data_IF_134773880714
#
_entry.id   IF_134773880714
#
_cell.length_a   1.000
_cell.length_b   1.000
_cell.length_c   1.000
_cell.angle_alpha   90.00
_cell.angle_beta   90.00
_cell.angle_gamma   90.00
#
_symmetry.space_group_name_H-M   'P 1'
#
loop_
_entity.id
_entity.type
_entity.pdbx_description
1 polymer ?
#
# COMPACT_ATOMS: atom_id res chain seq x y z
N UNK A 1 -15.74 31.22 9.60
CA UNK A 1 -16.30 31.18 8.90
C UNK A 1 -15.73 31.30 7.45
N UNK A 2 -15.00 30.37 6.31
CA UNK A 2 -14.85 30.79 4.83
C UNK A 2 -15.79 31.27 4.50
N UNK A 3 -15.85 32.67 4.36
CA UNK A 3 -17.29 32.96 3.60
C UNK A 3 -16.77 32.97 1.78
N UNK A 4 -15.69 33.46 1.27
CA UNK A 4 -15.29 33.02 0.35
C UNK A 4 -15.07 31.85 -0.29
N UNK A 5 -15.51 31.06 -1.10
CA UNK A 5 -15.66 29.48 -1.64
C UNK A 5 -14.22 29.69 -3.10
N UNK A 6 -13.16 29.91 -1.93
CA UNK A 6 -12.07 30.40 -3.33
C UNK A 6 -11.20 29.11 -2.95
N UNK A 7 -10.93 28.17 -3.36
CA UNK A 7 -10.06 27.07 -3.42
C UNK A 7 -8.64 27.60 -3.86
N UNK A 8 -7.73 27.60 -2.48
CA UNK A 8 -6.57 28.42 -1.91
C UNK A 8 -5.87 27.29 -2.93
N UNK A 9 -5.35 26.97 -4.28
CA UNK A 9 -4.07 26.11 -4.53
C UNK A 9 -2.90 26.59 -3.42
N UNK A 10 -1.67 25.13 -3.18
CA UNK A 10 -0.76 25.35 -2.39
C UNK A 10 0.11 26.22 -2.48
N UNK A 11 0.34 26.79 -4.01
CA UNK A 11 1.28 27.37 -4.44
C UNK A 11 1.37 28.57 -4.00
N UNK A 12 0.06 29.16 -3.16
CA UNK A 12 -0.31 30.41 -2.72
C UNK A 12 0.21 31.02 -1.42
N UNK A 13 0.98 29.88 -0.67
CA UNK A 13 1.57 29.95 0.65
C UNK A 13 2.77 30.21 0.22
N UNK A 14 2.93 31.63 0.61
CA UNK A 14 4.22 32.95 0.43
C UNK A 14 5.63 31.53 0.65
N UNK A 15 5.86 31.00 1.28
CA UNK A 15 7.17 30.04 2.02
C UNK A 15 7.94 29.50 1.26
N UNK A 16 7.50 28.73 0.24
CA UNK A 16 7.59 27.69 -1.11
C UNK A 16 8.69 26.40 -0.65
N UNK A 17 8.44 25.90 0.97
CA UNK A 17 9.68 25.31 1.46
C UNK A 17 8.45 24.08 2.15
N UNK A 18 8.55 23.50 1.27
CA UNK A 18 8.13 21.79 2.19
C UNK A 18 9.36 21.22 2.90
N UNK A 19 9.00 20.80 4.20
CA UNK A 19 9.93 20.29 4.82
C UNK A 19 9.81 18.82 5.07
N UNK A 20 10.50 17.98 4.23
CA UNK A 20 9.64 16.30 4.89
C UNK A 20 10.10 16.02 6.33
N UNK A 21 9.32 16.67 7.41
CA UNK A 21 9.68 15.91 8.67
C UNK A 21 9.67 14.29 8.36
N UNK A 22 10.70 13.87 8.66
CA UNK A 22 11.36 12.72 8.98
C UNK A 22 10.82 12.43 10.65
N UNK A 23 9.90 11.61 10.67
CA UNK A 23 9.56 11.27 12.13
C UNK A 23 10.52 10.17 12.27
N UNK A 24 11.00 10.53 13.72
CA UNK A 24 12.41 9.91 14.32
C UNK A 24 11.97 8.38 14.26
N UNK A 25 12.43 7.94 12.77
CA UNK A 25 12.49 6.31 13.30
C UNK A 25 12.66 5.93 14.46
N UNK A 26 12.08 4.96 15.23
CA UNK A 26 12.00 4.44 16.38
C UNK A 26 13.48 3.15 16.10
N UNK A 27 14.24 4.05 16.90
CA UNK A 27 15.57 2.63 16.52
C UNK A 27 15.33 1.49 17.41
N UNK A 28 15.69 0.31 16.23
CA UNK A 28 15.26 -0.86 16.85
C UNK A 28 16.94 -0.92 17.15
N UNK A 29 17.30 -1.27 18.60
CA UNK A 29 17.92 -1.92 19.19
C UNK A 29 18.15 -3.19 19.03
N UNK A 30 19.44 -3.33 17.71
CA UNK A 30 19.92 -4.55 17.56
C UNK A 30 20.06 -5.61 18.61
N UNK A 31 19.42 -5.94 19.69
CA UNK A 31 19.45 -7.38 20.72
C UNK A 31 18.06 -7.99 20.96
N UNK A 32 17.90 -8.47 19.88
CA UNK A 32 16.42 -9.51 20.19
C UNK A 32 17.09 -10.91 18.50
N UNK A 33 18.49 -11.22 18.90
CA UNK A 33 17.91 -13.16 18.72
C UNK A 33 17.63 -14.00 19.32
N UNK A 34 15.76 -13.87 19.16
CA UNK A 34 15.07 -14.48 19.55
C UNK A 34 13.99 -15.19 18.48
N UNK A 35 14.34 -16.31 18.09
CA UNK A 35 13.29 -17.53 17.53
C UNK A 35 12.84 -16.68 16.67
N UNK A 36 13.06 -17.36 15.52
CA UNK A 36 12.12 -17.58 14.13
C UNK A 36 10.91 -18.61 14.24
N UNK A 37 9.79 -18.06 15.04
CA UNK A 37 8.68 -19.37 14.86
C UNK A 37 8.09 -19.00 13.64
N UNK A 38 7.53 -20.01 13.42
CA UNK A 38 7.06 -20.23 12.09
C UNK A 38 6.21 -18.97 11.79
N UNK A 39 5.13 -18.24 12.25
CA UNK A 39 4.34 -17.00 12.16
C UNK A 39 5.50 -16.10 11.20
N UNK A 40 6.44 -15.98 11.45
CA UNK A 40 7.20 -15.10 10.79
C UNK A 40 7.36 -15.50 8.86
N UNK A 41 7.28 -16.99 9.00
CA UNK A 41 7.80 -17.38 7.62
C UNK A 41 5.90 -17.67 6.38
N UNK A 42 5.00 -17.81 7.66
CA UNK A 42 3.58 -17.40 7.05
C UNK A 42 3.29 -15.83 6.53
N UNK A 43 4.05 -14.90 7.30
CA UNK A 43 4.20 -13.60 7.03
C UNK A 43 4.81 -13.25 5.91
N UNK A 44 5.88 -14.07 5.66
CA UNK A 44 6.77 -13.62 4.32
C UNK A 44 5.90 -14.33 3.46
N UNK A 45 5.00 -15.02 3.41
CA UNK A 45 4.74 -15.69 2.38
C UNK A 45 3.61 -15.36 1.89
N UNK A 46 2.86 -14.63 2.73
CA UNK A 46 1.49 -13.88 2.39
C UNK A 46 2.14 -12.28 1.70
N UNK A 47 3.45 -11.60 2.06
CA UNK A 47 3.89 -10.98 1.73
C UNK A 47 4.27 -11.21 0.50
N UNK A 48 4.95 -12.23 -0.45
CA UNK A 48 5.43 -12.35 -1.21
C UNK A 48 4.37 -12.32 -2.18
N UNK A 49 3.14 -13.13 -1.86
CA UNK A 49 2.17 -13.75 -3.00
C UNK A 49 1.55 -12.03 -3.33
N UNK A 50 1.15 -10.88 -2.25
CA UNK A 50 0.72 -9.40 -2.20
C UNK A 50 1.92 -8.97 -2.94
N UNK A 51 3.00 -9.16 -3.05
CA UNK A 51 3.92 -8.09 -4.18
C UNK A 51 3.82 -8.63 -6.05
N UNK A 52 3.67 -9.82 -5.68
CA UNK A 52 3.24 -11.15 -7.14
C UNK A 52 1.81 -10.31 -7.88
N UNK A 53 0.80 -10.54 -7.11
CA UNK A 53 -0.52 -10.47 -7.20
C UNK A 53 -0.70 -8.40 -8.08
N UNK A 54 -0.12 -7.85 -6.85
CA UNK A 54 0.25 -6.05 -7.17
C UNK A 54 1.00 -6.18 -8.45
N UNK A 55 2.23 -6.79 -8.88
CA UNK A 55 3.55 -6.61 -10.18
C UNK A 55 2.19 -7.03 -11.37
N UNK A 56 1.66 -7.97 -10.75
CA UNK A 56 0.70 -8.45 -12.49
C UNK A 56 -0.34 -7.10 -12.66
N UNK A 57 -0.67 -6.04 -12.37
CA UNK A 57 -1.68 -5.36 -11.77
C UNK A 57 -0.82 -4.03 -12.28
N UNK A 58 -0.63 -3.46 -13.61
CA UNK A 58 0.01 -2.44 -13.65
C UNK A 58 -0.54 -1.05 -13.52
N UNK A 59 -2.22 -1.20 -13.75
CA UNK A 59 -2.51 0.13 -12.96
C UNK A 59 -2.33 0.90 -11.48
N UNK A 60 -2.04 -0.37 -10.94
CA UNK A 60 -1.98 0.38 -9.34
C UNK A 60 -0.28 0.83 -9.02
N UNK A 61 0.41 0.71 -9.99
CA UNK A 61 1.91 1.26 -10.12
C UNK A 61 2.20 2.22 -11.44
N UNK A 62 1.76 1.62 -12.16
CA UNK A 62 2.17 2.59 -13.73
C UNK A 62 1.58 4.11 -13.81
N UNK A 63 2.40 5.00 -13.40
CA UNK A 63 1.72 6.52 -13.60
C UNK A 63 1.96 6.46 -15.13
N UNK A 64 2.26 6.03 -16.42
CA UNK A 64 2.20 6.56 -17.30
C UNK A 64 0.60 5.93 -18.42
N UNK A 65 -0.18 5.34 -17.38
CA UNK A 65 -1.47 5.26 -17.65
C UNK A 65 -2.02 6.68 -17.75
N UNK A 66 -2.77 6.64 -18.44
CA UNK A 66 -4.12 7.97 -18.67
C UNK A 66 -4.84 7.67 -17.08
N UNK A 67 -4.82 9.15 -16.98
CA UNK A 67 -6.04 9.25 -15.83
C UNK A 67 -7.63 8.70 -15.85
N UNK A 68 -7.88 8.54 -16.73
CA UNK A 68 -9.36 8.13 -16.84
C UNK A 68 -9.06 6.59 -17.07
N UNK A 69 -8.06 6.07 -17.27
CA UNK A 69 -7.81 4.44 -17.04
C UNK A 69 -7.78 4.06 -15.49
N UNK A 70 -6.63 4.91 -15.14
CA UNK A 70 -6.00 5.18 -13.35
C UNK A 70 -6.80 5.88 -12.68
N UNK A 71 -8.56 5.89 -12.93
CA UNK A 71 -9.77 6.30 -12.19
C UNK A 71 -9.37 5.24 -10.92
N UNK A 72 -10.08 6.09 -9.76
CA UNK A 72 -10.66 5.55 -8.59
C UNK A 72 -11.11 4.20 -7.96
N UNK A 73 -12.18 4.60 -9.38
CA UNK A 73 -13.07 3.07 -9.11
C UNK A 73 -12.13 1.54 -9.48
N UNK A 74 -11.38 1.96 -10.92
CA UNK A 74 -10.52 1.00 -11.53
C UNK A 74 -9.37 0.20 -10.31
N UNK A 75 -9.04 1.59 -9.47
CA UNK A 75 -7.98 1.10 -8.56
C UNK A 75 -9.15 0.32 -7.35
N UNK A 76 -9.88 0.78 -7.12
CA UNK A 76 -10.43 0.07 -6.29
C UNK A 76 -10.77 -1.53 -6.37
N UNK A 77 -11.10 -1.79 -7.52
CA UNK A 77 -11.91 -2.60 -8.10
C UNK A 77 -10.62 -3.96 -8.26
N UNK A 78 -9.27 -2.98 -8.58
CA UNK A 78 -8.26 -3.91 -8.42
C UNK A 78 -7.84 -4.81 -7.42
N UNK A 79 -7.90 -3.59 -6.24
CA UNK A 79 -7.63 -4.20 -4.99
C UNK A 79 -8.62 -5.00 -4.71
N UNK A 80 -9.95 -4.89 -4.91
CA UNK A 80 -11.26 -5.80 -4.30
C UNK A 80 -10.47 -7.26 -4.98
N UNK A 81 -10.32 -7.36 -6.46
CA UNK A 81 -9.46 -8.66 -6.94
C UNK A 81 -8.70 -9.10 -6.15
N UNK A 82 -7.48 -8.54 -5.68
CA UNK A 82 -6.30 -9.09 -5.22
C UNK A 82 -6.93 -9.82 -3.68
N UNK A 83 -7.97 -8.65 -3.05
CA UNK A 83 -7.69 -9.43 -1.57
C UNK A 83 -8.66 -10.68 -1.81
N UNK A 84 -9.90 -10.60 -2.90
CA UNK A 84 -10.63 -12.00 -2.75
C UNK A 84 -9.47 -13.14 -3.67
N UNK A 85 -8.47 -13.05 -4.58
CA UNK A 85 -7.51 -13.81 -4.48
C UNK A 85 -6.68 -14.23 -3.56
N UNK A 86 -5.91 -13.61 -3.16
CA UNK A 86 -5.44 -14.22 -1.46
C UNK A 86 -6.26 -14.65 -0.15
N UNK A 87 -7.20 -14.21 -0.31
CA UNK A 87 -8.42 -14.78 0.90
C UNK A 87 -8.65 -16.16 0.79
N UNK A 88 -8.67 -16.29 -1.06
CA UNK A 88 -9.25 -17.93 -2.04
C UNK A 88 -8.48 -18.48 -2.12
N UNK A 89 -6.82 -17.90 -1.87
CA UNK A 89 -5.53 -18.99 -1.56
C UNK A 89 -5.59 -19.49 -0.10
N UNK A 90 -5.75 -18.78 0.95
CA UNK A 90 -5.98 -18.79 1.98
C UNK A 90 -7.35 -20.24 2.75
N UNK A 91 -8.18 -20.19 1.84
CA UNK A 91 -9.49 -21.04 1.56
C UNK A 91 -8.62 -22.66 1.66
N UNK A 92 -7.87 -22.34 0.04
CA UNK A 92 -7.60 -23.64 -0.45
C UNK A 92 -6.54 -24.46 -0.11
N UNK A 93 -5.70 -23.65 1.03
CA UNK A 93 -4.75 -24.35 1.37
C UNK A 93 -5.29 -24.87 3.27
N UNK A 94 -6.44 -24.28 3.64
CA UNK A 94 -7.16 -25.44 4.88
C UNK A 94 -7.50 -26.41 4.10
N UNK A 95 -7.89 -26.65 3.14
CA UNK A 95 -8.84 -28.06 3.07
C UNK A 95 -7.86 -29.15 2.19
N UNK A 96 -6.60 -28.75 2.33
CA UNK A 96 -4.92 -30.05 1.77
C UNK A 96 -4.94 -31.26 3.01
N UNK A 97 -5.22 -30.54 4.22
CA UNK A 97 -4.43 -31.49 5.80
C UNK A 97 -5.16 -32.51 5.83
#
# INVERSE_FOLDING_TARGET
>A
MCENRAILRRSAMGNNLESIVLDKARQVTAADEQITTSEQLEELDIEEQLIEEVSRREILFNYNLPIVQRNRMAIAEQWNEISMALNSMALIDCYQN
#
